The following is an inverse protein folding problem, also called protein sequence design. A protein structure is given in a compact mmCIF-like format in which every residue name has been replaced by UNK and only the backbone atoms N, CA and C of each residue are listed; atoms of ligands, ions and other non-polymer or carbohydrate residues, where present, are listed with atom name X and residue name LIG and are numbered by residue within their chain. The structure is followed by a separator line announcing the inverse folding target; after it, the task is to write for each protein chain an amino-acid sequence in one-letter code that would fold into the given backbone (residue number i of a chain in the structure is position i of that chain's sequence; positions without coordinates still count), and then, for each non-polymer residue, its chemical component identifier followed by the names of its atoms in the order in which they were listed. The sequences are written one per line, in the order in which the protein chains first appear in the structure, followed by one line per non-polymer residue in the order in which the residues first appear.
data_IF_650029333969
#
_entry.id   IF_650029333969
#
_cell.length_a   1.000
_cell.length_b   1.000
_cell.length_c   1.000
_cell.angle_alpha   90.00
_cell.angle_beta   90.00
_cell.angle_gamma   90.00
#
_symmetry.space_group_name_H-M   'P 1'
#
loop_
_entity.id
_entity.type
_entity.pdbx_description
1 polymer ?
#
# COMPACT_ATOMS: atom_id res chain seq x y z
N UNK A 1 -9.04 23.91 12.02
CA UNK A 1 -8.65 22.64 11.11
C UNK A 1 -6.93 22.60 11.90
N UNK A 2 -7.00 21.01 12.29
CA UNK A 2 -5.79 20.58 12.77
C UNK A 2 -5.00 20.13 12.15
N UNK A 3 -3.55 20.60 12.69
CA UNK A 3 -2.21 20.22 11.88
C UNK A 3 -1.37 19.67 13.10
N UNK A 4 -0.68 18.63 12.65
CA UNK A 4 -0.06 17.73 13.78
C UNK A 4 1.45 17.12 12.96
N UNK A 5 2.45 17.08 13.37
CA UNK A 5 3.98 17.06 13.06
C UNK A 5 4.23 15.06 13.34
N UNK A 6 4.55 14.46 12.59
CA UNK A 6 5.24 13.24 12.50
C UNK A 6 6.51 13.09 12.48
N UNK A 7 7.04 12.39 13.55
CA UNK A 7 8.47 12.07 13.08
C UNK A 7 8.51 10.96 12.82
N UNK A 8 9.60 10.49 11.47
CA UNK A 8 10.28 9.58 10.93
C UNK A 8 11.17 8.84 11.46
N UNK A 9 11.68 7.41 11.29
CA UNK A 9 12.87 6.84 11.44
C UNK A 9 14.08 7.18 10.89
N UNK A 10 14.93 7.49 10.67
CA UNK A 10 15.87 7.92 9.96
C UNK A 10 16.17 6.91 9.24
N UNK A 11 17.13 7.19 7.93
CA UNK A 11 16.98 8.06 6.61
C UNK A 11 15.41 8.07 6.53
N UNK A 12 14.76 8.90 6.28
CA UNK A 12 13.30 9.22 5.71
C UNK A 12 13.17 10.07 4.66
N UNK A 13 12.47 10.04 3.03
CA UNK A 13 12.51 10.89 2.51
C UNK A 13 10.87 10.39 1.54
N UNK A 14 9.91 11.29 1.94
CA UNK A 14 8.65 11.33 2.03
C UNK A 14 7.81 11.27 0.85
N UNK A 15 8.73 11.66 -0.27
CA UNK A 15 8.74 11.25 -1.81
C UNK A 15 8.87 10.42 -2.25
N UNK A 16 10.05 9.44 -1.52
CA UNK A 16 10.33 7.94 -1.96
C UNK A 16 9.16 6.83 -1.71
N UNK A 17 8.86 7.47 -0.30
CA UNK A 17 7.11 6.61 0.07
C UNK A 17 6.28 6.64 -0.47
N UNK A 18 5.69 7.23 -1.23
CA UNK A 18 4.88 8.27 -1.72
C UNK A 18 4.75 7.82 -2.93
N UNK A 19 5.89 7.48 -3.53
CA UNK A 19 6.37 7.24 -5.26
C UNK A 19 6.82 5.98 -4.67
N UNK A 20 7.11 4.88 -4.52
CA UNK A 20 7.24 3.80 -4.20
C UNK A 20 6.46 2.97 -5.03
N UNK A 21 5.42 2.77 -5.62
CA UNK A 21 4.44 2.28 -5.92
C UNK A 21 3.25 3.08 -6.76
N UNK A 22 2.35 2.03 -8.17
CA UNK A 22 1.12 2.60 -8.24
C UNK A 22 -0.03 3.22 -6.99
N UNK A 23 -0.16 2.62 -5.82
CA UNK A 23 -0.92 3.34 -4.74
C UNK A 23 -1.58 4.62 -5.03
N UNK A 24 -0.36 5.33 -5.10
CA UNK A 24 -0.59 6.79 -5.12
C UNK A 24 -1.40 6.94 -6.51
N UNK A 25 -1.70 5.93 -7.26
CA UNK A 25 -2.49 6.74 -9.00
C UNK A 25 -3.93 6.25 -8.40
N UNK A 26 -4.51 5.50 -7.37
CA UNK A 26 -5.92 4.92 -6.64
C UNK A 26 -6.38 5.99 -5.99
N UNK A 27 -7.46 5.94 -6.71
CA UNK A 27 -8.56 6.69 -5.41
C UNK A 27 -8.83 5.80 -3.76
N UNK A 28 -8.79 6.73 -2.41
CA UNK A 28 -9.18 8.20 -2.73
C UNK A 28 -7.58 9.32 -2.83
N UNK A 29 -6.99 8.31 -3.23
CA UNK A 29 -5.10 9.03 -2.73
C UNK A 29 -5.57 10.32 -4.17
N UNK A 30 -4.78 11.31 -4.23
CA UNK A 30 -4.03 12.60 -5.30
C UNK A 30 -2.89 13.06 -4.92
N UNK A 31 -1.70 12.55 -5.80
CA UNK A 31 -0.60 13.39 -5.70
C UNK A 31 -0.30 14.56 -6.61
N UNK A 32 0.15 15.51 -5.66
CA UNK A 32 0.51 17.04 -6.57
C UNK A 32 2.06 17.00 -6.50
N UNK A 33 2.75 16.47 -8.02
CA UNK A 33 3.75 16.43 -8.07
C UNK A 33 4.64 17.76 -8.01
N UNK A 34 4.18 19.14 -8.11
CA UNK A 34 4.62 20.27 -8.11
C UNK A 34 4.66 20.88 -6.92
N UNK A 35 4.05 20.56 -5.88
CA UNK A 35 4.19 20.95 -4.45
C UNK A 35 4.51 19.79 -3.52
N UNK A 36 4.57 18.54 -4.27
CA UNK A 36 4.88 17.75 -3.06
C UNK A 36 4.08 17.03 -2.29
N UNK A 37 2.51 16.89 -2.25
CA UNK A 37 1.92 17.00 -1.27
C UNK A 37 0.82 15.54 -1.75
N UNK A 38 0.77 14.98 -0.79
CA UNK A 38 -0.59 14.04 -0.50
C UNK A 38 -1.85 14.31 -0.59
N UNK A 39 -2.72 14.39 -1.04
CA UNK A 39 -4.07 13.59 -0.35
C UNK A 39 -5.07 12.62 -0.10
N UNK A 40 -5.84 12.31 0.63
CA UNK A 40 -6.10 11.16 0.52
C UNK A 40 -7.93 11.58 1.86
N UNK A 41 -8.62 10.76 1.56
CA UNK A 41 -10.33 11.19 2.66
C UNK A 41 -10.01 9.59 3.08
N UNK A 42 -9.68 10.04 4.52
CA UNK A 42 -9.87 9.03 5.49
C UNK A 42 -11.14 9.40 6.01
N UNK A 43 -11.65 7.86 6.43
CA UNK A 43 -12.91 7.60 7.34
C UNK A 43 -12.22 7.03 8.69
N UNK A 44 -12.80 8.41 9.68
CA UNK A 44 -12.26 8.12 11.24
C UNK A 44 -13.36 6.32 11.70
N UNK A 45 -12.46 6.07 12.99
CA UNK A 45 -13.10 5.11 13.96
C UNK A 45 -15.02 6.37 13.83
N UNK A 46 -14.90 7.59 14.41
CA UNK A 46 -15.78 8.02 14.98
C UNK A 46 -16.90 8.17 13.52
N UNK A 47 -16.55 8.13 11.98
CA UNK A 47 -17.41 7.83 11.19
C UNK A 47 -17.96 8.45 10.34
N UNK A 48 -16.40 9.79 10.60
CA UNK A 48 -16.55 11.00 10.22
C UNK A 48 -15.78 10.64 8.81
N UNK A 49 -15.82 11.07 7.94
CA UNK A 49 -14.73 11.55 6.59
C UNK A 49 -14.19 12.94 6.51
N UNK A 50 -12.75 12.45 6.42
CA UNK A 50 -12.38 13.87 6.24
C UNK A 50 -11.10 13.85 5.06
N UNK A 51 -10.71 15.25 4.72
CA UNK A 51 -9.65 14.79 4.03
C UNK A 51 -7.97 15.03 4.61
N UNK A 52 -7.29 15.16 3.68
CA UNK A 52 -6.23 15.27 4.41
C UNK A 52 -5.27 15.67 3.28
N UNK A 53 -4.12 16.79 3.81
CA UNK A 53 -2.95 16.66 2.98
C UNK A 53 -1.57 16.65 3.70
N UNK A 54 -0.97 15.70 3.43
CA UNK A 54 0.33 15.58 4.29
C UNK A 54 1.60 15.65 2.70
N UNK A 55 2.64 16.45 3.68
CA UNK A 55 3.67 16.87 2.67
C UNK A 55 4.74 16.61 3.86
N UNK A 56 6.08 16.41 3.42
CA UNK A 56 7.23 16.84 3.96
C UNK A 56 7.70 17.65 4.54
N UNK A 57 8.41 17.01 6.35
CA UNK A 57 8.96 17.93 7.34
C UNK A 57 9.95 17.86 7.94
N UNK A 58 10.74 18.14 8.41
CA UNK A 58 11.84 18.10 8.74
C UNK A 58 11.78 16.95 10.28
N UNK A 59 12.54 15.57 9.58
CA UNK A 59 12.96 14.60 10.37
C UNK A 59 11.37 13.89 10.07
N UNK A 60 10.11 14.33 9.32
CA UNK A 60 9.12 13.46 8.68
C UNK A 60 8.02 13.90 8.13
N UNK A 61 7.01 13.86 8.47
CA UNK A 61 6.08 14.43 7.80
C UNK A 61 4.90 15.37 8.47
N UNK A 62 4.42 16.69 7.34
CA UNK A 62 3.40 17.21 8.14
C UNK A 62 1.97 16.82 7.77
N UNK A 63 1.47 16.67 8.92
CA UNK A 63 -0.33 15.97 8.16
C UNK A 63 -1.28 17.45 8.51
N UNK A 64 -2.05 17.86 7.76
CA UNK A 64 -3.11 18.86 7.84
C UNK A 64 -4.67 17.69 7.83
N UNK A 65 -5.56 18.04 8.88
CA UNK A 65 -6.88 17.54 8.40
C UNK A 65 -7.87 18.71 8.18
N UNK A 66 -8.71 18.38 7.06
CA UNK A 66 -9.64 19.65 6.57
C UNK A 66 -10.72 20.35 7.77
N UNK A 67 -10.74 19.58 8.80
CA UNK A 67 -11.40 19.97 10.39
C UNK A 67 -11.07 19.63 11.43
N UNK A 68 -11.62 20.22 12.38
CA UNK A 68 -11.22 19.77 13.94
C UNK A 68 -10.95 18.78 14.16
N UNK A 69 -9.97 18.51 15.22
CA UNK A 69 -10.07 16.88 15.14
C UNK A 69 -9.95 16.65 17.12
N UNK A 70 -10.76 15.68 17.27
CA UNK A 70 -10.40 15.97 18.92
C UNK A 70 -9.30 14.81 19.40
N UNK A 71 -8.78 14.76 20.79
CA UNK A 71 -7.62 14.16 21.25
C UNK A 71 -7.83 12.12 20.42
N UNK A 72 -8.47 11.78 20.59
CA UNK A 72 -8.59 10.64 20.47
C UNK A 72 -8.41 10.30 18.80
N UNK A 73 -9.21 11.16 18.10
CA UNK A 73 -9.41 11.16 16.16
C UNK A 73 -7.79 11.60 15.90
N UNK A 74 -7.21 12.63 16.78
CA UNK A 74 -5.26 12.85 16.18
C UNK A 74 -4.49 11.42 16.81
N UNK A 75 -5.14 10.90 17.64
CA UNK A 75 -3.97 9.88 18.08
C UNK A 75 -4.58 8.38 17.03
N UNK A 76 -5.77 8.68 16.25
CA UNK A 76 -6.26 7.64 15.30
C UNK A 76 -5.48 7.99 13.85
N UNK A 77 -5.49 9.50 14.05
CA UNK A 77 -4.66 10.14 12.88
C UNK A 77 -3.17 9.70 12.29
N UNK A 78 -2.75 9.96 13.45
CA UNK A 78 -1.12 9.67 13.32
C UNK A 78 -0.73 8.08 13.57
N UNK A 79 -1.41 7.02 14.16
CA UNK A 79 -1.26 5.81 14.02
C UNK A 79 -0.98 5.54 12.77
N UNK A 80 -2.51 5.91 12.09
CA UNK A 80 -2.96 5.91 10.37
C UNK A 80 -1.91 6.09 9.90
N UNK A 81 -1.48 7.61 9.69
CA UNK A 81 -0.34 7.91 8.92
C UNK A 81 1.18 7.36 9.35
N UNK A 82 1.38 7.05 10.42
CA UNK A 82 2.45 6.27 11.08
C UNK A 82 2.12 4.78 9.95
N UNK A 83 1.27 4.10 9.85
CA UNK A 83 1.11 2.89 8.96
C UNK A 83 1.57 3.13 7.60
N UNK A 84 0.64 3.97 7.03
CA UNK A 84 0.69 4.54 5.61
C UNK A 84 1.72 4.86 5.21
N UNK A 85 2.63 5.23 5.82
CA UNK A 85 4.32 5.69 5.25
C UNK A 85 5.17 4.83 6.26
N UNK A 86 5.07 4.48 6.79
CA UNK A 86 5.58 3.22 7.26
C UNK A 86 7.08 3.96 8.44
N UNK A 87 6.32 5.45 8.93
CA UNK A 87 7.05 6.03 10.09
C UNK A 87 8.00 5.51 10.84
N UNK A 88 7.65 4.26 11.50
CA UNK A 88 8.22 3.78 12.30
C UNK A 88 9.14 2.22 11.87
N UNK A 89 9.53 1.77 10.64
CA UNK A 89 9.83 1.17 10.24
C UNK A 89 11.50 1.21 10.10
N UNK A 90 12.41 0.59 10.80
CA UNK A 90 14.23 0.61 11.05
C UNK A 90 14.58 -0.39 9.51
N UNK A 91 15.05 0.54 8.75
CA UNK A 91 15.85 0.13 7.79
C UNK A 91 17.31 0.31 7.91
N UNK A 92 17.80 0.36 8.94
CA UNK A 92 19.03 1.21 8.96
C UNK A 92 20.05 -0.08 8.99
N UNK A 93 19.84 -1.22 9.53
CA UNK A 93 20.74 -2.35 8.82
C UNK A 93 20.50 -2.43 7.81
N UNK A 94 19.78 -2.58 6.79
CA UNK A 94 19.50 -2.79 5.65
C UNK A 94 20.03 -1.45 4.32
N UNK A 95 20.25 -0.20 4.97
CA UNK A 95 20.98 0.30 4.51
C UNK A 95 22.93 0.34 4.65
N UNK A 96 22.93 0.14 5.89
CA UNK A 96 24.09 -0.91 6.16
C UNK A 96 25.08 -1.60 5.03
N UNK A 97 24.10 -2.33 4.56
CA UNK A 97 24.30 -3.45 4.09
C UNK A 97 24.01 -3.02 2.48
N UNK A 98 23.00 -2.58 1.90
CA UNK A 98 22.93 -1.55 0.62
C UNK A 98 24.27 -0.42 0.32
N UNK A 99 24.87 -0.14 0.87
CA UNK A 99 26.11 1.54 1.09
C UNK A 99 27.04 0.18 0.38
N UNK A 100 26.99 -1.08 0.02
CA UNK A 100 28.48 -2.10 0.24
C UNK A 100 28.15 -2.23 -1.46
N UNK A 101 26.54 -2.35 -2.03
CA UNK A 101 26.71 -2.60 -3.27
C UNK A 101 26.20 -1.50 -4.09
N UNK A 102 27.01 -1.47 -5.02
CA UNK A 102 27.01 -0.58 -6.17
C UNK A 102 25.09 -0.66 -6.52
N UNK A 103 24.89 -1.94 -6.73
CA UNK A 103 23.39 -2.02 -7.80
C UNK A 103 22.41 -1.14 -6.74
N UNK A 104 22.94 -0.96 -5.17
CA UNK A 104 21.55 -0.73 -4.45
C UNK A 104 22.05 0.83 -4.26
N UNK A 105 22.98 1.68 -4.39
CA UNK A 105 23.70 2.98 -4.02
C UNK A 105 22.09 3.69 -4.46
N UNK A 106 21.04 3.77 -5.33
CA UNK A 106 20.10 4.71 -5.17
C UNK A 106 19.21 4.56 -3.85
N UNK A 107 19.04 3.33 -3.25
CA UNK A 107 18.27 2.98 -1.76
C UNK A 107 19.16 3.88 -0.74
N UNK A 108 19.91 4.23 -0.59
CA UNK A 108 20.99 4.56 -0.15
C UNK A 108 20.54 6.27 -0.14
N UNK A 109 20.96 6.86 -0.99
CA UNK A 109 20.69 8.36 -1.67
C UNK A 109 19.76 8.80 -1.58
N UNK A 110 18.81 8.19 -1.69
CA UNK A 110 17.12 8.55 -2.04
C UNK A 110 16.49 8.26 -1.02
N UNK A 111 16.63 7.75 0.26
CA UNK A 111 16.31 7.31 1.42
C UNK A 111 14.79 6.36 0.83
N UNK A 112 14.98 5.40 -0.09
CA UNK A 112 14.06 4.19 -0.39
C UNK A 112 13.77 3.29 0.16
N UNK A 113 12.63 1.86 0.29
CA UNK A 113 12.49 1.08 0.28
C UNK A 113 10.95 1.28 1.47
N UNK A 114 10.77 2.43 1.96
CA UNK A 114 9.50 2.15 2.29
C UNK A 114 8.54 2.44 1.44
N UNK A 115 7.40 1.83 1.69
CA UNK A 115 5.99 1.31 0.71
C UNK A 115 5.14 2.41 0.95
N UNK A 116 4.13 2.97 0.26
CA UNK A 116 2.70 3.70 0.88
C UNK A 116 1.84 2.55 0.73
N UNK A 117 1.39 2.80 2.04
CA UNK A 117 -0.08 1.98 2.45
C UNK A 117 -1.18 2.42 2.09
N UNK A 118 -2.79 1.87 2.06
CA UNK A 118 -3.91 2.19 2.33
C UNK A 118 -4.23 2.07 3.66
N UNK A 119 -5.07 3.52 4.59
CA UNK A 119 -5.12 3.19 5.89
C UNK A 119 -5.09 1.82 6.67
N UNK A 120 -6.07 0.96 5.79
CA UNK A 120 -6.93 -0.37 6.48
C UNK A 120 -6.03 -1.00 5.28
N UNK A 121 -5.55 -2.27 5.57
CA UNK A 121 -5.29 -3.68 5.51
C UNK A 121 -6.25 -4.17 4.22
N UNK A 122 -7.18 -3.86 4.96
CA UNK A 122 -8.27 -4.41 3.63
C UNK A 122 -8.62 -3.53 2.20
N UNK A 123 -8.35 -2.67 2.33
CA UNK A 123 -8.45 -1.29 1.65
C UNK A 123 -7.23 -2.05 0.62
N UNK A 124 -6.19 -2.03 1.49
CA UNK A 124 -4.65 -2.76 0.69
C UNK A 124 -4.85 -4.26 -0.29
N UNK A 125 -5.80 -5.16 0.09
CA UNK A 125 -6.47 -6.41 -0.09
C UNK A 125 -7.19 -6.38 -1.07
N UNK A 126 -8.05 -5.41 -1.00
CA UNK A 126 -9.12 -5.19 -2.04
C UNK A 126 -8.52 -4.39 -3.38
N UNK A 127 -7.50 -3.85 -2.75
CA UNK A 127 -6.83 -3.24 -4.39
C UNK A 127 -5.78 -3.76 -5.09
N UNK A 128 -5.39 -4.79 -4.08
CA UNK A 128 -4.24 -5.88 -4.65
C UNK A 128 -5.12 -7.03 -5.79
N UNK A 129 -6.59 -7.04 -4.96
CA UNK A 129 -7.41 -8.29 -6.41
C UNK A 129 -7.84 -7.35 -7.27
N UNK A 130 -7.96 -5.94 -7.58
CA UNK A 130 -8.65 -5.18 -8.36
C UNK A 130 -7.19 -4.92 -9.33
N UNK A 131 -5.65 -5.74 -9.08
CA UNK A 131 -4.56 -5.26 -9.83
C UNK A 131 -4.22 -6.96 -10.62
N UNK A 132 -5.09 -8.16 -10.52
CA UNK A 132 -5.10 -9.13 -10.95
C UNK A 132 -5.31 -9.74 -12.54
N UNK A 133 -4.82 -10.31 -13.24
CA UNK A 133 -5.04 -10.51 -14.24
C UNK A 133 -5.83 -9.14 -15.47
N UNK A 134 -4.92 -7.92 -15.13
CA UNK A 134 -5.75 -6.79 -15.71
C UNK A 134 -4.55 -5.94 -16.18
N UNK A 135 -4.96 -4.72 -17.08
CA UNK A 135 -4.09 -3.56 -16.93
C UNK A 135 -4.24 -2.62 -16.06
N UNK A 136 -4.00 -1.57 -16.09
CA UNK A 136 -3.56 -1.01 -15.21
C UNK A 136 -4.87 0.35 -15.25
N UNK A 137 -4.85 0.54 -15.89
CA UNK A 137 -6.15 1.72 -16.31
C UNK A 137 -7.54 1.03 -16.26
N UNK A 138 -7.88 -0.35 -16.23
CA UNK A 138 -8.82 -1.08 -15.67
C UNK A 138 -9.04 -1.05 -13.86
N UNK A 139 -7.73 -1.82 -13.33
CA UNK A 139 -7.54 -1.42 -12.23
C UNK A 139 -7.91 0.14 -11.36
N UNK A 140 -7.11 1.10 -11.87
CA UNK A 140 -7.71 2.35 -11.92
C UNK A 140 -9.73 2.58 -11.82
N UNK A 141 -10.03 2.42 -13.15
CA UNK A 141 -11.56 2.29 -13.58
C UNK A 141 -12.34 1.81 -12.34
N UNK A 142 -11.90 0.48 -12.20
CA UNK A 142 -12.80 0.16 -10.81
C UNK A 142 -12.75 0.44 -9.61
N UNK A 143 -11.67 0.54 -9.36
CA UNK A 143 -11.30 1.49 -7.91
C UNK A 143 -11.72 3.14 -7.87
N UNK A 144 -12.16 3.57 -9.11
CA UNK A 144 -12.94 4.77 -9.14
C UNK A 144 -14.42 4.15 -8.92
N UNK A 145 -14.99 3.63 -9.66
CA UNK A 145 -16.65 2.84 -9.68
C UNK A 145 -16.60 2.33 -8.34
N UNK A 146 -15.62 1.86 -7.25
CA UNK A 146 -15.89 1.16 -6.14
C UNK A 146 -16.29 2.35 -5.16
N UNK A 147 -15.09 3.25 -5.45
CA UNK A 147 -15.28 4.80 -4.25
C UNK A 147 -16.65 5.15 -4.89
N UNK A 148 -16.64 5.83 -6.02
CA UNK A 148 -17.94 6.52 -6.12
C UNK A 148 -19.33 6.16 -6.05
N UNK A 149 -19.59 4.24 -6.07
CA UNK A 149 -21.27 4.04 -5.92
C UNK A 149 -20.96 3.51 -4.06
N UNK A 150 -19.60 3.19 -3.40
CA UNK A 150 -19.84 2.72 -2.19
C UNK A 150 -18.73 3.39 -1.09
N UNK A 151 -18.56 4.75 -1.88
CA UNK A 151 -17.53 5.25 -1.01
C UNK A 151 -17.78 5.99 0.49
N UNK A 152 -17.80 6.09 1.20
CA UNK A 152 -18.54 7.44 2.27
C UNK A 152 -18.45 8.77 1.59
N UNK A 153 -18.80 9.86 1.65
CA UNK A 153 -18.73 11.11 1.14
C UNK A 153 -18.09 12.33 2.16
N UNK A 154 -17.23 12.98 1.36
CA UNK A 154 -16.28 13.70 2.69
C UNK A 154 -17.55 14.44 3.52
N UNK A 155 -17.31 14.95 4.50
CA UNK A 155 -17.67 15.71 5.40
C UNK A 155 -17.97 17.05 5.23
N UNK A 156 -18.69 17.48 5.09
CA UNK A 156 -18.51 19.01 4.95
C UNK A 156 -17.89 19.80 3.68
N UNK A 157 -17.68 21.07 3.69
CA UNK A 157 -17.00 21.45 2.07
C UNK A 157 -15.87 21.90 2.56
N UNK A 158 -14.81 21.35 1.80
CA UNK A 158 -13.62 21.97 1.83
C UNK A 158 -12.82 23.00 0.93
N UNK A 159 -12.18 23.81 1.35
CA UNK A 159 -11.98 24.58 0.61
C UNK A 159 -10.82 25.31 0.16
N UNK A 160 -9.60 26.03 -0.49
CA UNK A 160 -8.56 26.55 0.16
C UNK A 160 -7.33 25.28 -0.48
N UNK A 161 -6.10 25.31 0.48
CA UNK A 161 -4.99 24.26 0.01
C UNK A 161 -4.76 22.73 -0.33
N UNK A 162 -6.25 22.41 0.42
CA UNK A 162 -6.84 21.28 0.01
C UNK A 162 -7.16 21.06 -1.44
N UNK A 163 -7.97 22.01 -2.39
CA UNK A 163 -8.62 21.29 -3.55
C UNK A 163 -7.21 21.24 -4.32
N UNK A 164 -6.12 21.33 -4.49
CA UNK A 164 -4.95 20.86 -4.97
C UNK A 164 -4.78 19.11 -5.28
N UNK A 165 -5.29 18.80 -3.71
CA UNK A 165 -5.03 17.34 -3.46
C UNK A 165 -6.56 16.43 -2.86
N UNK A 166 -7.40 16.72 -3.77
CA UNK A 166 -9.02 16.41 -3.67
C UNK A 166 -9.40 15.97 -4.77
N UNK A 167 -9.92 14.36 -4.45
CA UNK A 167 -10.35 13.89 -5.75
C UNK A 167 -11.53 14.38 -6.23
N UNK A 168 -12.02 14.02 -7.37
CA UNK A 168 -13.61 15.01 -7.91
C UNK A 168 -13.90 13.99 -7.18
N UNK A 169 -14.33 12.60 -6.75
CA UNK A 169 -15.58 11.88 -6.07
C UNK A 169 -15.74 12.63 -4.19
N UNK A 170 -14.53 13.34 -4.25
CA UNK A 170 -14.68 13.47 -2.35
C UNK A 170 -15.41 12.41 -1.72
N UNK A 171 -15.04 11.26 -1.84
CA UNK A 171 -15.37 10.08 -1.23
C UNK A 171 -14.57 9.35 -0.29
N UNK A 172 -14.41 9.08 0.66
CA UNK A 172 -13.46 7.85 1.09
C UNK A 172 -13.69 6.39 1.02
N UNK A 173 -12.42 5.88 0.77
CA UNK A 173 -12.88 3.88 0.37
C UNK A 173 -14.31 3.59 1.22
N UNK A 174 -14.82 2.40 0.30
CA UNK A 174 -15.92 1.87 0.72
C UNK A 174 -15.14 1.12 2.14
N UNK A 175 -15.77 0.89 3.27
CA UNK A 175 -16.30 0.32 4.64
C UNK A 175 -16.07 -1.10 3.88
N UNK A 176 -15.38 -2.13 4.83
CA UNK A 176 -16.13 -3.69 4.70
C UNK A 176 -17.58 -3.90 4.89
N UNK A 177 -18.05 -3.44 5.82
CA UNK A 177 -19.65 -3.29 6.61
C UNK A 177 -20.34 -2.42 5.19
N UNK A 178 -19.74 -1.80 4.20
CA UNK A 178 -20.72 -1.01 3.40
C UNK A 178 -20.88 -2.19 2.15
N UNK A 179 -19.86 -2.75 1.70
CA UNK A 179 -19.54 -3.92 0.60
C UNK A 179 -20.02 -5.19 1.26
N UNK A 180 -20.30 -5.27 2.38
CA UNK A 180 -21.00 -6.49 2.79
C UNK A 180 -22.33 -6.70 2.59
N UNK A 181 -22.77 -5.29 3.13
CA UNK A 181 -24.52 -5.24 2.71
C UNK A 181 -24.63 -5.09 1.19
N UNK A 182 -24.36 -5.19 -0.23
CA UNK A 182 -24.78 -5.37 -0.95
C UNK A 182 -24.83 -6.77 -1.59
N UNK A 183 -25.17 -6.84 -2.63
CA UNK A 183 -25.14 -8.19 -3.36
C UNK A 183 -23.83 -8.59 -4.73
N UNK A 184 -23.57 -9.56 -4.74
CA UNK A 184 -22.98 -9.71 -5.88
C UNK A 184 -23.41 -8.89 -7.37
N UNK A 185 -24.45 -9.07 -7.83
CA UNK A 185 -25.34 -8.73 -8.94
C UNK A 185 -25.01 -7.16 -8.92
N UNK A 186 -25.21 -6.30 -7.91
CA UNK A 186 -24.98 -5.05 -7.80
C UNK A 186 -23.60 -4.57 -7.62
N UNK A 187 -22.49 -5.46 -7.32
CA UNK A 187 -21.36 -5.29 -7.12
C UNK A 187 -20.77 -5.09 -8.75
N UNK A 188 -21.44 -6.15 -9.46
CA UNK A 188 -20.64 -6.78 -10.83
C UNK A 188 -21.32 -5.53 -11.64
N UNK A 189 -22.92 -4.88 -11.46
CA UNK A 189 -23.27 -4.00 -12.27
C UNK A 189 -22.63 -2.99 -12.52
N UNK A 190 -22.27 -2.66 -11.08
CA UNK A 190 -21.88 -1.12 -10.85
C UNK A 190 -20.37 -0.72 -10.55
N UNK A 191 -20.06 -1.54 -11.05
CA UNK A 191 -18.29 -1.43 -10.63
C UNK A 191 -17.25 -1.82 -11.75
N UNK A 192 -17.68 -2.78 -12.57
CA UNK A 192 -16.99 -3.75 -13.25
C UNK A 192 -15.86 -4.37 -12.85
N UNK A 193 -16.37 -4.95 -12.08
CA UNK A 193 -15.22 -5.70 -11.60
C UNK A 193 -15.25 -7.36 -11.95
N UNK A 194 -15.95 -7.78 -12.80
CA UNK A 194 -16.17 -8.86 -13.34
C UNK A 194 -15.93 -10.08 -12.46
N UNK A 195 -15.02 -11.04 -12.46
CA UNK A 195 -14.72 -12.16 -11.90
C UNK A 195 -14.67 -11.75 -10.28
N UNK A 196 -13.81 -10.97 -10.26
CA UNK A 196 -13.21 -10.30 -9.17
C UNK A 196 -14.82 -9.43 -7.92
N UNK A 197 -15.76 -9.79 -8.60
CA UNK A 197 -17.18 -9.18 -7.91
C UNK A 197 -17.39 -9.94 -6.63
N UNK A 198 -17.38 -11.58 -6.81
CA UNK A 198 -17.57 -12.42 -5.80
C UNK A 198 -16.47 -11.92 -4.64
N UNK A 199 -15.19 -11.84 -5.10
CA UNK A 199 -13.94 -12.28 -4.26
C UNK A 199 -13.72 -10.57 -3.00
N UNK A 200 -14.56 -9.88 -3.67
CA UNK A 200 -14.35 -8.20 -2.70
C UNK A 200 -15.93 -8.55 -1.73
N UNK A 201 -16.76 -9.47 -2.63
CA UNK A 201 -18.04 -9.17 -1.67
C UNK A 201 -17.41 -10.24 -0.48
N UNK A 202 -16.84 -10.96 -0.73
CA UNK A 202 -16.14 -12.35 0.06
C UNK A 202 -15.23 -11.74 1.35
N UNK A 203 -14.63 -11.00 0.79
CA UNK A 203 -13.39 -10.21 1.50
C UNK A 203 -14.29 -9.39 2.69
N UNK A 204 -14.97 -8.67 2.04
CA UNK A 204 -15.87 -7.59 2.96
C UNK A 204 -16.83 -8.37 3.92
N UNK A 205 -17.17 -9.85 3.57
CA UNK A 205 -18.39 -10.24 4.27
C UNK A 205 -17.50 -10.99 5.44
N UNK A 206 -16.31 -11.35 5.05
CA UNK A 206 -15.38 -11.88 6.27
C UNK A 206 -14.73 -11.27 7.16
N UNK A 207 -14.43 -9.76 6.67
CA UNK A 207 -14.24 -8.57 7.46
C UNK A 207 -15.11 -8.54 8.31
N UNK A 208 -16.16 -8.11 7.81
CA UNK A 208 -17.42 -7.01 8.24
C UNK A 208 -17.55 -8.26 9.42
N UNK A 209 -17.88 -9.33 9.27
CA UNK A 209 -18.35 -10.37 10.74
C UNK A 209 -17.19 -10.80 11.42
N UNK A 210 -15.74 -10.22 11.44
CA UNK A 210 -14.94 -10.83 12.16
C UNK A 210 -14.46 -11.95 11.73
N UNK A 211 -15.12 -12.91 11.13
CA UNK A 211 -14.64 -14.18 10.55
C UNK A 211 -12.76 -13.90 10.02
N UNK A 212 -12.67 -12.83 8.98
CA UNK A 212 -11.60 -12.02 8.60
C UNK A 212 -10.60 -11.12 9.15
N UNK A 213 -9.98 -11.36 10.80
CA UNK A 213 -9.15 -9.85 11.27
C UNK A 213 -8.13 -9.69 10.92
N UNK A 214 -7.82 -8.92 9.19
CA UNK A 214 -7.13 -8.32 8.11
C UNK A 214 -5.75 -7.25 9.61
N UNK A 215 -6.99 -6.46 10.19
CA UNK A 215 -5.93 -5.47 10.91
C UNK A 215 -5.01 -5.88 11.85
N UNK A 216 -5.16 -6.75 12.26
CA UNK A 216 -4.29 -7.94 13.46
C UNK A 216 -3.34 -7.89 12.78
N UNK A 217 -3.41 -8.39 11.40
CA UNK A 217 -2.06 -8.80 10.50
C UNK A 217 -0.99 -7.83 10.64
N UNK A 218 -1.38 -6.41 10.62
CA UNK A 218 -0.60 -5.09 9.85
C UNK A 218 0.96 -5.17 11.48
N UNK A 219 0.22 -5.85 12.47
CA UNK A 219 0.96 -6.11 13.93
C UNK A 219 1.50 -7.42 14.30
N UNK A 220 0.83 -8.73 13.21
CA UNK A 220 1.37 -10.47 13.34
C UNK A 220 3.08 -10.53 13.59
N UNK A 221 2.74 -11.10 14.78
CA UNK A 221 4.47 -11.87 14.91
C UNK A 221 4.63 -13.13 14.09
N UNK A 222 3.72 -13.73 13.29
CA UNK A 222 3.87 -14.69 12.25
C UNK A 222 4.98 -15.05 11.73
N UNK A 223 5.67 -16.09 11.59
CA UNK A 223 6.68 -16.28 10.15
C UNK A 223 6.12 -15.94 9.33
N UNK A 224 6.91 -15.42 8.19
CA UNK A 224 6.69 -15.06 6.71
C UNK A 224 5.92 -16.25 6.54
N UNK A 225 6.09 -17.39 6.21
CA UNK A 225 5.21 -18.66 5.66
C UNK A 225 4.40 -18.78 6.28
N UNK A 226 3.84 -18.77 7.38
CA UNK A 226 2.36 -18.59 8.00
C UNK A 226 1.60 -17.49 7.59
N UNK A 227 2.36 -16.68 7.33
CA UNK A 227 1.38 -15.32 7.28
C UNK A 227 0.92 -15.18 5.79
N UNK A 228 2.11 -15.74 4.96
CA UNK A 228 1.88 -16.19 3.26
C UNK A 228 0.41 -16.73 3.29
N UNK A 229 0.45 -18.35 3.63
CA UNK A 229 -0.36 -19.28 3.99
C UNK A 229 -2.02 -18.67 4.30
N UNK A 230 -1.55 -17.75 4.76
CA UNK A 230 -3.16 -17.02 5.71
C UNK A 230 -3.58 -16.24 4.58
N UNK A 231 -2.67 -15.97 3.99
CA UNK A 231 -3.42 -14.34 3.15
C UNK A 231 -3.28 -15.30 1.51
N UNK A 232 -2.89 -16.24 1.06
CA UNK A 232 -3.20 -16.79 0.40
C UNK A 232 -4.40 -17.69 0.68
N UNK A 233 -5.19 -17.94 1.34
CA UNK A 233 -6.51 -18.64 1.57
C UNK A 233 -7.59 -17.19 1.28
N UNK A 234 -7.18 -16.05 1.33
CA UNK A 234 -8.13 -15.06 0.47
C UNK A 234 -8.30 -15.75 -0.21
N UNK A 235 -9.61 -15.51 -0.75
CA UNK A 235 -9.69 -15.78 -2.13
C UNK A 235 -9.28 -14.47 -2.92
N UNK A 236 -8.96 -14.65 -4.00
CA UNK A 236 -8.39 -13.81 -5.01
C UNK A 236 -6.99 -13.11 -5.03
N UNK A 237 -6.54 -13.76 -3.29
CA UNK A 237 -5.30 -13.50 -3.38
C UNK A 237 -3.85 -15.00 -4.53
N UNK A 238 -3.42 -15.02 -5.30
CA UNK A 238 -2.77 -15.48 -5.62
C UNK A 238 -1.45 -15.26 -5.30
N UNK A 239 -0.60 -15.84 -5.74
CA UNK A 239 1.18 -15.99 -5.51
C UNK A 239 2.32 -14.68 -5.76
N UNK A 240 1.17 -13.71 -7.00
CA UNK A 240 1.61 -12.50 -7.45
C UNK A 240 1.18 -11.62 -6.09
N UNK A 241 0.22 -11.73 -5.40
CA UNK A 241 -0.73 -10.67 -4.75
C UNK A 241 -0.34 -10.97 -3.46
N UNK A 242 -0.23 -11.83 -2.86
CA UNK A 242 0.60 -11.94 -1.71
C UNK A 242 1.71 -11.99 -1.84
N UNK A 243 2.49 -11.52 -2.77
CA UNK A 243 4.18 -11.23 -2.40
C UNK A 243 4.06 -9.76 -2.28
N UNK A 244 2.89 -9.18 -2.77
CA UNK A 244 2.77 -7.71 -2.87
C UNK A 244 2.21 -6.60 -1.18
N UNK A 245 1.08 -7.67 -0.59
CA UNK A 245 0.76 -7.95 0.05
C UNK A 245 1.64 -7.98 1.24
N UNK A 246 2.50 -9.19 1.72
CA UNK A 246 3.82 -9.13 2.48
C UNK A 246 4.57 -8.19 2.39
N UNK A 247 4.66 -7.55 0.62
CA UNK A 247 5.60 -5.99 1.10
C UNK A 247 4.92 -4.90 1.52
N UNK A 248 3.77 -4.71 1.28
CA UNK A 248 2.71 -3.83 2.41
C UNK A 248 3.31 -4.11 3.73
N UNK A 249 2.75 -5.44 3.98
CA UNK A 249 3.02 -5.54 5.58
C UNK A 249 4.83 -5.73 6.32
N UNK A 250 5.45 -5.12 5.36
CA UNK A 250 7.07 -5.09 5.46
C UNK A 250 7.84 -5.94 5.80
N UNK A 251 7.34 -7.32 5.37
CA UNK A 251 7.92 -8.81 5.06
C UNK A 251 8.72 -8.92 3.81
N UNK A 252 10.15 -8.49 4.29
CA UNK A 252 11.19 -8.56 3.11
C UNK A 252 11.65 -9.43 2.52
N UNK A 253 11.66 -10.76 3.61
CA UNK A 253 12.33 -12.10 3.75
C UNK A 253 11.79 -12.87 2.51
N UNK A 254 11.19 -12.42 1.71
CA UNK A 254 10.79 -13.32 0.39
C UNK A 254 10.82 -12.64 -0.72
N UNK A 255 11.31 -13.76 -2.01
CA UNK A 255 10.91 -12.62 -3.18
C UNK A 255 9.69 -13.00 -3.83
N UNK A 256 9.24 -12.14 -4.67
CA UNK A 256 8.13 -12.45 -5.56
C UNK A 256 8.99 -13.32 -6.90
N UNK A 257 9.01 -14.22 -7.13
CA UNK A 257 9.79 -15.20 -7.91
C UNK A 257 8.70 -15.15 -9.23
N UNK A 258 8.51 -14.22 -10.28
CA UNK A 258 7.60 -14.46 -11.33
C UNK A 258 8.39 -14.70 -12.68
N UNK A 259 8.13 -14.31 -13.81
CA UNK A 259 8.66 -14.02 -14.87
C UNK A 259 9.64 -13.48 -15.19
N UNK A 260 9.46 -11.79 -14.59
CA UNK A 260 10.34 -10.96 -14.84
C UNK A 260 11.50 -11.43 -13.64
N UNK A 261 11.17 -11.94 -12.50
CA UNK A 261 12.54 -12.07 -11.94
C UNK A 261 12.82 -13.37 -11.91
N UNK A 262 13.07 -14.10 -12.87
CA UNK A 262 13.37 -14.82 -13.71
C UNK A 262 14.21 -14.41 -14.65
N UNK A 263 13.68 -13.71 -15.17
CA UNK A 263 14.33 -12.92 -16.42
C UNK A 263 15.37 -12.40 -16.04
N UNK A 264 15.18 -11.58 -14.87
CA UNK A 264 15.89 -10.49 -14.65
C UNK A 264 17.20 -11.61 -13.56
N UNK A 265 16.85 -12.21 -13.16
CA UNK A 265 18.16 -13.01 -12.67
C UNK A 265 19.05 -13.79 -13.28
N UNK A 266 18.19 -14.42 -14.46
CA UNK A 266 18.97 -15.03 -15.57
C UNK A 266 19.90 -13.92 -16.73
N UNK A 267 19.67 -12.96 -16.74
CA UNK A 267 19.91 -12.39 -17.22
C UNK A 267 21.60 -11.27 -16.65
N UNK A 268 21.34 -11.14 -15.44
CA UNK A 268 22.36 -10.94 -14.21
C UNK A 268 23.46 -11.79 -14.04
N UNK A 269 23.28 -12.26 -13.70
CA UNK A 269 24.29 -13.83 -13.32
C UNK A 269 24.16 -15.21 -13.94
N UNK A 270 23.00 -15.57 -14.87
CA UNK A 270 23.29 -16.82 -15.35
C UNK A 270 23.58 -16.49 -17.04
N UNK A 271 23.83 -15.22 -17.69
CA UNK A 271 24.13 -14.96 -19.15
C UNK A 271 22.93 -15.27 -20.32
N UNK A 272 21.78 -15.48 -19.63
CA UNK A 272 20.34 -15.38 -20.14
C UNK A 272 19.80 -17.03 -19.86
N UNK A 273 20.56 -17.98 -19.04
CA UNK A 273 20.30 -18.94 -19.32
C UNK A 273 19.09 -19.56 -17.87
N UNK A 274 18.32 -20.36 -18.83
CA UNK A 274 16.97 -20.98 -17.71
C UNK A 274 17.46 -20.67 -16.18
N UNK A 275 16.81 -20.45 -15.58
CA UNK A 275 16.82 -20.39 -14.32
C UNK A 275 15.56 -20.48 -13.68
N UNK A 276 15.56 -21.30 -12.37
CA UNK A 276 14.24 -21.59 -11.39
C UNK A 276 14.48 -20.34 -10.50
N UNK A 277 13.46 -20.77 -9.47
CA UNK A 277 12.66 -20.43 -8.35
C UNK A 277 14.07 -20.08 -6.90
N UNK A 278 14.76 -21.81 -6.75
CA UNK A 278 16.05 -22.32 -6.49
C UNK A 278 17.09 -20.39 -6.95
N UNK A 279 17.40 -20.81 -7.80
CA UNK A 279 18.50 -20.04 -8.28
C UNK A 279 18.20 -17.99 -8.17
N UNK A 280 16.94 -17.87 -8.03
CA UNK A 280 16.27 -16.37 -7.81
C UNK A 280 16.86 -16.13 -6.04
N UNK A 281 16.47 -17.35 -5.23
CA UNK A 281 16.51 -17.19 -3.99
C UNK A 281 17.90 -16.99 -3.52
N UNK A 282 18.95 -18.10 -4.17
CA UNK A 282 19.84 -18.12 -3.80
C UNK A 282 20.65 -16.88 -3.90
N UNK A 283 21.02 -16.00 -5.57
CA UNK A 283 21.09 -14.53 -5.17
C UNK A 283 20.94 -13.84 -4.44
N UNK A 284 20.12 -14.11 -3.73
CA UNK A 284 19.66 -12.79 -2.93
C UNK A 284 19.97 -13.22 -1.35
N UNK A 285 20.33 -14.45 -1.09
CA UNK A 285 20.84 -14.94 0.30
C UNK A 285 21.35 -14.15 0.95
N UNK A 286 22.41 -13.94 0.40
CA UNK A 286 23.06 -12.79 1.14
C UNK A 286 22.49 -11.75 2.59
N UNK A 287 21.40 -11.21 1.42
CA UNK A 287 20.82 -10.24 1.99
C UNK A 287 19.63 -10.59 3.49
N UNK A 288 19.85 -12.05 3.44
CA UNK A 288 19.22 -12.28 4.85
C UNK A 288 17.26 -11.74 4.62
N UNK A 289 17.09 -11.41 5.30
CA UNK A 289 15.68 -10.76 6.28
C UNK A 289 14.91 -9.46 4.74
N UNK A 290 16.08 -9.35 4.05
CA UNK A 290 15.98 -7.97 3.27
C UNK A 290 15.92 -8.67 1.83
N UNK A 291 16.45 -9.56 1.36
CA UNK A 291 15.84 -10.53 0.15
C UNK A 291 15.52 -9.72 -1.01
N UNK A 292 13.89 -9.50 -0.54
CA UNK A 292 13.15 -8.94 -0.86
C UNK A 292 12.72 -7.59 -1.18
N UNK A 293 13.51 -6.58 -0.93
CA UNK A 293 13.91 -5.17 -0.94
C UNK A 293 14.54 -5.43 -1.62
N UNK A 294 16.38 -5.73 -1.63
CA UNK A 294 17.13 -5.79 -2.19
C UNK A 294 17.32 -6.05 -3.77
N UNK A 295 16.13 -7.01 -3.72
CA UNK A 295 15.75 -7.81 -5.09
C UNK A 295 14.84 -6.59 -5.60
N UNK A 296 13.93 -5.73 -4.86
CA UNK A 296 12.84 -5.14 -5.22
C UNK A 296 13.67 -3.93 -5.94
N UNK A 297 14.46 -3.05 -5.13
CA UNK A 297 15.66 -1.85 -5.91
C UNK A 297 16.93 -2.14 -6.28
N UNK A 298 17.17 -3.41 -6.95
CA UNK A 298 18.03 -3.89 -8.05
C UNK A 298 18.05 -3.42 -9.12
N UNK A 299 19.46 -2.50 -9.07
CA UNK A 299 19.39 -1.85 -10.49
C UNK A 299 19.82 -2.90 -11.59
N UNK A 300 18.38 -3.21 -12.02
CA UNK A 300 18.27 -4.30 -13.31
C UNK A 300 18.83 -3.58 -14.60
N UNK A 301 20.03 -4.57 -15.21
CA UNK A 301 20.13 -3.54 -16.44
C UNK A 301 19.38 -4.49 -17.42
N UNK A 302 18.19 -3.66 -17.61
CA UNK A 302 17.14 -4.44 -18.77
C UNK A 302 18.18 -4.35 -20.10
#
# INVERSE_FOLDING_TARGET
MTQIQLTARQPFSFYSAVRSHGWVQLVPFVWDEENQVLGYILRLSSGRAIALRLSEATGGVQVQASVDLTTAEQDELASTVTWMLGLDQDLSTFYLLAGQEPKLQSMVTGAKGRVLRSPTLFEDVARTILTTNTLWAATKRMGINLVEQFGQPLEGEVGGDFMSVLHPLQRAFPTPQRLAATDEITLRGQTRLGYRAPYILELAQNTASGALDLEALKHSDLPTPELRKRLLAIKGIGGYAVAVLLVILGRYDSIPVDSWALKSVSNEWYEGQPVGKTEVEAAFERWGEWRGLAYWFWDWKV
#
